data_IF_246541885746
#
_entry.id   IF_246541885746
#
_cell.length_a   1.000
_cell.length_b   1.000
_cell.length_c   1.000
_cell.angle_alpha   90.00
_cell.angle_beta   90.00
_cell.angle_gamma   90.00
#
_symmetry.space_group_name_H-M   'P 1'
#
loop_
_entity.id
_entity.type
_entity.pdbx_description
1 polymer ?
#
# COMPACT_ATOMS: atom_id res chain seq x y z
N UNK A 1 1.00 -15.58 16.00
CA UNK A 1 2.08 -15.76 14.75
C UNK A 1 3.12 -14.68 14.56
N UNK A 2 4.03 -14.24 15.71
CA UNK A 2 5.10 -13.56 15.72
C UNK A 2 4.48 -11.97 15.41
N UNK A 3 3.73 -11.50 14.70
CA UNK A 3 3.49 -9.93 14.47
C UNK A 3 3.12 -9.25 15.24
N UNK A 4 3.33 -8.23 14.73
CA UNK A 4 2.66 -6.58 15.97
C UNK A 4 1.44 -6.65 16.12
N UNK A 5 0.88 -6.86 17.03
CA UNK A 5 -0.62 -6.76 17.83
C UNK A 5 -0.83 -5.65 16.93
N UNK A 6 -1.01 -4.39 17.48
CA UNK A 6 -1.59 -3.09 17.52
C UNK A 6 -0.79 -1.92 15.54
N UNK A 7 0.18 -2.74 15.20
CA UNK A 7 0.59 -1.95 14.22
C UNK A 7 0.54 -2.85 12.72
N UNK A 8 0.12 -2.12 11.87
CA UNK A 8 0.47 -2.39 10.36
C UNK A 8 1.52 -3.24 9.31
N UNK A 9 2.61 -2.46 10.26
CA UNK A 9 4.14 -2.62 10.14
C UNK A 9 5.53 -3.36 11.27
N UNK A 10 6.24 -3.97 10.53
CA UNK A 10 6.86 -4.73 11.55
C UNK A 10 7.53 -4.16 12.38
N UNK A 11 8.66 -2.66 11.89
CA UNK A 11 9.58 -1.26 12.58
C UNK A 11 8.96 -0.56 11.91
N UNK A 12 8.80 0.70 13.13
CA UNK A 12 9.30 1.92 12.51
C UNK A 12 7.80 2.65 12.40
N UNK A 13 7.71 3.67 11.41
CA UNK A 13 6.89 4.48 11.00
C UNK A 13 7.42 5.00 9.68
N UNK A 14 5.98 4.31 8.66
CA UNK A 14 6.10 4.66 7.55
C UNK A 14 6.14 6.17 6.35
N UNK A 15 5.48 7.07 6.98
CA UNK A 15 5.05 8.35 6.79
C UNK A 15 6.43 8.85 6.95
N UNK A 16 6.69 10.05 5.60
CA UNK A 16 8.01 10.90 5.45
C UNK A 16 7.46 11.90 6.62
N UNK A 17 6.51 12.55 6.79
CA UNK A 17 6.20 13.88 7.76
C UNK A 17 4.70 13.13 8.05
N UNK A 18 4.32 13.96 9.20
CA UNK A 18 2.83 14.23 9.99
C UNK A 18 2.71 15.37 9.48
N UNK A 19 1.10 16.05 9.48
CA UNK A 19 0.94 17.54 9.19
C UNK A 19 -0.52 17.53 10.00
N UNK A 20 -0.92 18.37 11.09
CA UNK A 20 -1.89 17.97 11.85
C UNK A 20 -2.59 19.61 12.18
N UNK A 21 -3.91 19.68 11.97
CA UNK A 21 -4.35 20.85 12.67
C UNK A 21 -4.51 20.70 14.50
N UNK A 22 -3.96 20.05 14.86
CA UNK A 22 -4.17 20.03 16.65
C UNK A 22 -3.21 18.54 16.83
N UNK A 23 -2.12 18.42 17.88
CA UNK A 23 -1.77 17.99 18.59
C UNK A 23 -2.29 17.49 19.67
N UNK A 24 -2.87 16.26 20.22
CA UNK A 24 -2.79 15.71 21.64
C UNK A 24 -1.57 15.83 22.55
N UNK A 25 -1.75 16.39 23.95
CA UNK A 25 -0.59 16.24 24.39
C UNK A 25 -0.57 15.38 25.68
N UNK A 26 -1.84 15.32 25.77
CA UNK A 26 -2.21 14.36 27.15
C UNK A 26 -3.55 13.26 26.71
N UNK A 27 -2.48 12.12 25.82
CA UNK A 27 -3.80 11.00 25.47
C UNK A 27 -3.96 10.52 26.51
N UNK A 28 -5.60 10.10 26.40
CA UNK A 28 -5.92 9.42 27.82
C UNK A 28 -6.86 7.93 26.91
N UNK A 29 -6.23 6.89 27.21
CA UNK A 29 -6.47 5.79 26.57
C UNK A 29 -5.94 4.87 27.68
N UNK A 30 -6.55 3.78 27.57
CA UNK A 30 -5.88 2.52 28.73
C UNK A 30 -4.66 1.53 27.86
N UNK A 31 -4.38 1.75 26.52
CA UNK A 31 -3.54 1.21 25.97
C UNK A 31 -2.38 2.36 25.71
N UNK A 32 -2.25 3.42 26.20
CA UNK A 32 -1.42 4.09 25.99
C UNK A 32 -0.13 4.32 26.64
N UNK A 33 0.76 4.28 25.69
CA UNK A 33 2.56 3.60 25.72
C UNK A 33 3.42 5.18 25.90
N UNK A 34 2.68 5.90 24.93
CA UNK A 34 3.54 7.32 24.87
C UNK A 34 2.89 8.00 24.30
N UNK A 35 3.29 9.29 24.08
CA UNK A 35 2.55 10.40 23.27
C UNK A 35 3.14 10.15 21.84
N UNK A 36 2.30 10.81 20.61
CA UNK A 36 2.50 10.66 19.20
C UNK A 36 3.84 11.01 18.86
N UNK A 37 3.68 12.41 19.62
CA UNK A 37 5.20 13.22 19.12
C UNK A 37 6.52 12.89 19.82
N UNK A 38 6.43 12.01 21.36
CA UNK A 38 7.37 10.95 21.46
C UNK A 38 8.01 10.00 20.58
N UNK A 39 6.62 8.92 20.32
CA UNK A 39 7.02 8.19 19.23
C UNK A 39 7.83 8.31 17.98
N UNK A 40 6.86 9.55 17.48
CA UNK A 40 7.75 10.05 16.11
C UNK A 40 9.03 10.59 16.03
N UNK A 41 9.67 11.38 17.29
CA UNK A 41 10.81 11.71 17.87
C UNK A 41 12.01 10.39 17.58
N UNK A 42 11.44 9.18 18.47
CA UNK A 42 12.10 8.08 18.85
C UNK A 42 12.19 7.59 17.28
N UNK A 43 11.58 7.59 16.24
CA UNK A 43 11.29 6.81 14.49
C UNK A 43 12.21 8.37 13.95
N UNK A 44 13.10 9.48 14.47
CA UNK A 44 13.59 10.42 13.69
C UNK A 44 12.40 11.05 11.91
N UNK A 45 10.52 10.88 13.17
CA UNK A 45 10.08 11.26 11.48
C UNK A 45 9.32 12.67 12.10
N UNK A 46 10.01 13.72 11.02
CA UNK A 46 9.35 14.59 11.76
C UNK A 46 7.82 15.57 11.50
N UNK A 47 7.18 15.94 12.35
CA UNK A 47 5.72 16.75 12.36
C UNK A 47 5.74 18.08 12.48
N UNK A 48 4.49 18.51 11.93
CA UNK A 48 4.07 19.94 12.39
C UNK A 48 2.13 20.16 12.96
N UNK A 49 2.16 20.55 13.84
CA UNK A 49 0.91 20.99 14.11
C UNK A 49 0.39 22.93 13.73
N UNK A 50 -0.37 22.98 13.87
CA UNK A 50 -1.03 24.41 13.92
C UNK A 50 -1.55 24.61 12.57
N UNK A 51 -1.47 23.77 11.46
CA UNK A 51 -1.67 23.91 9.86
C UNK A 51 -3.16 23.73 9.92
N UNK A 52 -3.67 24.88 8.94
CA UNK A 52 -5.10 24.78 8.68
C UNK A 52 -5.25 23.59 7.14
N UNK A 53 -5.09 22.68 7.59
CA UNK A 53 -5.27 21.50 7.29
C UNK A 53 -6.37 20.93 6.18
N UNK A 54 -7.59 21.80 6.31
CA UNK A 54 -8.63 22.09 5.84
C UNK A 54 -8.28 22.77 3.94
N UNK A 55 -7.43 24.30 4.96
CA UNK A 55 -6.66 24.25 3.03
C UNK A 55 -5.82 23.95 2.49
N UNK A 56 -5.09 23.08 3.46
CA UNK A 56 -4.37 22.57 2.60
C UNK A 56 -4.52 21.12 1.78
N UNK A 57 -5.83 20.77 2.06
CA UNK A 57 -6.88 19.64 1.60
C UNK A 57 -6.97 20.19 0.53
N UNK A 58 -7.81 21.17 0.54
CA UNK A 58 -8.15 22.29 -0.93
C UNK A 58 -7.27 22.14 -1.70
N UNK A 59 -6.16 22.71 -1.61
CA UNK A 59 -5.46 22.93 -2.28
C UNK A 59 -4.39 21.79 -3.12
N UNK A 60 -4.35 20.64 -2.31
CA UNK A 60 -3.98 19.22 -2.91
C UNK A 60 -5.28 19.10 -3.95
N UNK A 61 -6.19 18.81 -3.24
CA UNK A 61 -7.70 18.66 -4.50
C UNK A 61 -7.93 19.59 -5.69
N UNK A 62 -7.87 20.58 -5.49
CA UNK A 62 -7.77 21.35 -6.63
C UNK A 62 -6.53 21.79 -7.46
N UNK A 63 -5.49 21.60 -6.73
CA UNK A 63 -4.35 21.25 -7.86
C UNK A 63 -3.24 19.50 -8.23
N UNK A 64 -4.01 18.81 -7.76
CA UNK A 64 -3.52 17.50 -7.84
C UNK A 64 -1.86 17.37 -6.38
N UNK A 65 -2.05 16.24 -6.57
CA UNK A 65 -0.78 16.11 -5.59
C UNK A 65 0.38 16.81 -5.65
N UNK A 66 0.92 17.42 -4.83
CA UNK A 66 2.17 18.61 -4.33
C UNK A 66 3.45 18.04 -3.87
N UNK A 67 4.28 18.53 -4.53
CA UNK A 67 6.03 18.13 -3.46
C UNK A 67 5.75 18.80 -2.71
N UNK A 68 5.93 18.61 -0.93
CA UNK A 68 5.79 19.62 0.04
C UNK A 68 7.43 18.90 1.00
N UNK A 69 7.54 19.82 1.78
CA UNK A 69 8.83 19.92 2.12
C UNK A 69 8.51 20.76 3.69
N UNK A 70 9.18 19.90 4.95
CA UNK A 70 8.63 20.49 6.26
C UNK A 70 10.49 21.04 6.64
N UNK A 71 10.78 22.42 7.04
CA UNK A 71 11.81 22.86 7.15
C UNK A 71 11.57 23.70 8.75
N UNK A 72 12.64 23.34 9.44
CA UNK A 72 12.70 24.15 10.84
C UNK A 72 12.59 26.02 11.27
N UNK A 73 13.38 26.22 10.12
CA UNK A 73 13.73 27.12 10.06
C UNK A 73 13.01 27.93 8.43
N UNK A 74 13.07 29.20 8.40
CA UNK A 74 12.63 29.70 7.43
C UNK A 74 13.66 30.04 6.50
N UNK A 75 13.64 29.20 5.36
CA UNK A 75 14.88 29.48 4.41
C UNK A 75 15.11 30.97 3.54
N UNK A 76 16.29 31.51 3.60
CA UNK A 76 16.63 32.62 3.11
C UNK A 76 16.28 33.02 1.70
N UNK A 77 16.58 31.76 0.76
CA UNK A 77 16.07 31.32 -0.73
C UNK A 77 15.45 30.05 -0.41
N UNK A 78 13.56 30.02 -0.65
CA UNK A 78 12.94 29.09 -0.89
C UNK A 78 12.92 28.44 -2.32
N UNK A 79 13.80 29.03 -3.45
CA UNK A 79 13.59 28.72 -4.61
C UNK A 79 15.59 27.36 -4.52
N UNK A 80 16.04 27.63 -3.61
CA UNK A 80 17.49 27.03 -3.82
C UNK A 80 16.73 25.50 -3.01
N UNK A 81 15.42 25.39 -2.58
CA UNK A 81 14.85 23.74 -2.21
C UNK A 81 14.95 22.91 -3.33
N UNK A 82 15.58 22.50 -3.28
CA UNK A 82 15.15 20.75 -3.74
C UNK A 82 13.55 19.89 -4.22
N UNK A 83 12.87 19.90 -4.20
CA UNK A 83 11.86 18.93 -4.00
C UNK A 83 12.26 17.66 -5.32
N UNK A 84 12.25 16.11 -3.86
CA UNK A 84 12.96 14.91 -4.60
C UNK A 84 11.33 14.37 -4.59
N UNK A 85 10.79 13.72 -6.01
CA UNK A 85 9.41 12.98 -6.13
C UNK A 85 9.99 11.61 -6.20
N UNK A 86 9.09 11.08 -4.73
CA UNK A 86 9.36 9.77 -4.31
C UNK A 86 8.78 8.53 -5.38
N UNK A 87 8.09 9.11 -6.39
CA UNK A 87 7.35 8.30 -7.70
C UNK A 87 8.96 7.67 -8.78
N UNK A 88 9.60 8.27 -8.41
CA UNK A 88 11.07 8.52 -9.11
C UNK A 88 12.07 7.03 -8.82
N UNK A 89 11.70 6.78 -7.47
CA UNK A 89 12.18 5.35 -6.82
C UNK A 89 11.66 4.20 -6.89
N UNK A 90 12.19 3.25 -6.78
CA UNK A 90 11.44 1.75 -6.51
C UNK A 90 10.85 1.73 -5.21
N UNK A 91 10.28 2.01 -4.86
CA UNK A 91 9.68 2.28 -3.36
C UNK A 91 9.44 1.15 -2.99
N UNK A 92 8.96 0.25 -3.49
CA UNK A 92 8.59 -1.69 -3.28
C UNK A 92 9.36 -2.11 -2.67
N UNK A 93 11.05 -2.08 -3.90
CA UNK A 93 11.79 -2.27 -3.03
C UNK A 93 12.61 -1.99 -2.03
N UNK A 94 12.43 -0.80 -1.25
CA UNK A 94 12.58 -0.20 0.13
C UNK A 94 11.58 -0.71 1.04
N UNK A 95 10.47 -1.42 0.54
CA UNK A 95 9.67 -1.54 1.59
C UNK A 95 9.36 -3.31 1.78
N UNK A 96 9.55 -3.74 0.75
CA UNK A 96 9.41 -5.52 1.10
C UNK A 96 10.64 -6.11 1.83
N UNK A 97 10.43 -7.42 2.54
CA UNK A 97 10.79 -7.66 3.36
C UNK A 97 12.46 -8.31 2.56
N UNK A 98 13.53 -8.77 2.64
CA UNK A 98 14.39 -9.04 2.51
C UNK A 98 15.03 -10.72 1.85
N UNK A 99 13.95 -11.56 3.02
CA UNK A 99 14.33 -12.62 2.96
C UNK A 99 12.78 -13.48 3.13
N UNK A 100 11.89 -14.71 2.54
CA UNK A 100 11.45 -15.33 3.22
C UNK A 100 10.70 -15.24 4.41
N UNK A 101 9.44 -15.27 4.86
CA UNK A 101 9.06 -15.73 6.19
C UNK A 101 7.68 -16.22 5.92
N UNK A 102 8.01 -17.49 6.84
CA UNK A 102 6.94 -18.49 6.85
C UNK A 102 5.44 -18.36 7.93
N UNK A 103 4.19 -17.91 8.10
CA UNK A 103 3.19 -17.60 8.84
C UNK A 103 2.13 -19.06 9.09
N UNK A 104 2.20 -19.62 9.98
CA UNK A 104 0.98 -20.55 10.43
C UNK A 104 1.77 -21.60 9.13
N UNK A 105 3.11 -22.40 9.50
CA UNK A 105 3.71 -23.57 9.03
C UNK A 105 2.76 -24.77 7.97
N UNK A 106 2.11 -24.88 9.53
CA UNK A 106 0.90 -26.46 9.40
C UNK A 106 -0.25 -25.70 8.73
N UNK A 107 -0.63 -24.41 8.49
CA UNK A 107 -1.69 -24.28 8.24
C UNK A 107 -1.88 -24.45 6.30
N UNK A 108 -3.30 -24.38 6.15
CA UNK A 108 -3.80 -25.09 4.49
C UNK A 108 -4.95 -24.27 4.06
N UNK A 109 -5.17 -23.30 3.06
CA UNK A 109 -4.06 -23.48 1.80
C UNK A 109 -2.80 -23.00 1.87
N UNK A 110 -2.05 -23.20 1.46
CA UNK A 110 -0.78 -22.25 1.37
C UNK A 110 -0.23 -21.20 0.26
N UNK A 111 -0.37 -20.39 0.71
CA UNK A 111 -0.16 -18.99 -0.14
C UNK A 111 1.02 -18.83 -0.09
N UNK A 112 1.30 -17.89 -1.67
CA UNK A 112 2.84 -17.52 -1.97
C UNK A 112 2.27 -15.88 -1.67
N UNK A 113 2.82 -15.18 -0.60
CA UNK A 113 2.37 -13.77 -0.89
C UNK A 113 3.50 -12.54 -1.13
N UNK A 114 3.88 -12.08 -2.16
CA UNK A 114 4.58 -11.35 -2.63
C UNK A 114 4.30 -9.85 -1.83
N UNK A 115 5.46 -9.90 -1.13
CA UNK A 115 5.59 -8.06 -0.34
C UNK A 115 5.81 -7.18 -1.43
N UNK A 116 5.20 -6.42 -1.41
CA UNK A 116 5.33 -5.06 -2.15
C UNK A 116 4.65 -3.94 -1.12
N UNK A 117 5.15 -3.99 0.03
CA UNK A 117 5.07 -3.04 0.70
C UNK A 117 3.79 -3.53 1.86
N UNK A 118 3.85 -4.64 2.25
CA UNK A 118 2.45 -5.38 2.98
C UNK A 118 2.19 -4.84 3.95
N UNK A 119 0.84 -4.37 4.33
CA UNK A 119 0.34 -4.23 5.93
C UNK A 119 -0.03 -5.78 6.32
N UNK A 120 0.73 -5.76 7.45
CA UNK A 120 0.35 -6.99 8.44
C UNK A 120 -1.06 -7.22 8.36
N UNK A 121 -2.45 -6.78 8.50
CA UNK A 121 -3.32 -7.15 8.76
C UNK A 121 -4.11 -8.03 7.77
N UNK A 122 -3.61 -8.07 6.46
CA UNK A 122 -3.24 -9.08 5.19
C UNK A 122 -3.03 -10.40 5.44
N UNK A 123 -1.63 -10.78 6.10
CA UNK A 123 -1.17 -11.11 6.44
C UNK A 123 -2.28 -12.16 7.94
N UNK A 124 -2.44 -11.71 8.72
CA UNK A 124 -3.52 -11.44 9.84
C UNK A 124 -4.92 -11.88 9.55
N UNK A 125 -5.54 -11.28 8.63
CA UNK A 125 -6.77 -12.49 7.78
C UNK A 125 -6.71 -13.70 7.22
N UNK A 126 -5.49 -14.06 6.79
CA UNK A 126 -5.07 -15.13 5.99
C UNK A 126 -5.02 -15.86 7.05
N UNK A 127 -4.12 -15.78 7.70
CA UNK A 127 -3.71 -16.72 9.10
C UNK A 127 -4.59 -17.29 9.75
N UNK A 128 -5.97 -16.17 10.14
CA UNK A 128 -7.15 -16.46 10.84
C UNK A 128 -7.95 -17.48 10.29
N UNK A 129 -7.88 -17.68 8.86
CA UNK A 129 -8.37 -18.53 8.04
C UNK A 129 -8.41 -19.67 8.03
N UNK A 130 -7.26 -19.92 8.82
CA UNK A 130 -6.25 -21.71 8.81
C UNK A 130 -5.17 -21.35 7.53
N UNK A 131 -5.11 -20.32 6.41
CA UNK A 131 -3.90 -20.70 5.54
C UNK A 131 -2.46 -20.35 5.80
N UNK A 132 -1.87 -21.00 5.18
CA UNK A 132 -0.24 -21.26 5.75
C UNK A 132 0.30 -19.81 4.46
N UNK A 133 0.99 -18.91 5.08
CA UNK A 133 1.71 -17.95 4.44
C UNK A 133 2.47 -17.69 4.26
N UNK A 134 3.66 -17.64 3.07
CA UNK A 134 4.84 -17.59 2.76
C UNK A 134 5.12 -16.49 1.94
N UNK A 135 5.75 -15.33 3.19
CA UNK A 135 5.51 -13.77 2.55
C UNK A 135 7.32 -13.90 1.69
N UNK A 136 7.43 -13.41 0.96
CA UNK A 136 8.50 -13.60 -0.36
C UNK A 136 9.11 -11.91 -0.42
N UNK A 137 10.03 -11.28 -0.95
CA UNK A 137 10.31 -10.44 -1.29
C UNK A 137 9.78 -9.91 -2.66
N UNK A 138 9.59 -8.95 -3.30
CA UNK A 138 8.70 -8.37 -3.96
C UNK A 138 9.64 -8.42 -5.65
N UNK A 139 10.78 -9.66 -5.82
CA UNK A 139 11.41 -9.77 -6.71
C UNK A 139 11.89 -11.34 -6.67
N UNK A 140 11.02 -11.80 -5.92
CA UNK A 140 10.91 -13.60 -5.74
C UNK A 140 10.91 -14.19 -6.98
N UNK A 141 11.58 -15.38 -7.28
CA UNK A 141 10.86 -15.75 -8.45
C UNK A 141 10.03 -16.85 -7.79
N UNK A 142 8.63 -16.95 -8.54
CA UNK A 142 7.64 -17.93 -8.11
C UNK A 142 7.77 -19.26 -8.56
N UNK A 143 7.68 -20.28 -8.08
CA UNK A 143 7.63 -21.82 -8.02
C UNK A 143 6.07 -22.18 -7.87
N UNK A 144 4.93 -22.44 -8.83
CA UNK A 144 3.82 -22.31 -8.85
C UNK A 144 3.86 -24.16 -8.35
N UNK A 145 4.77 -24.84 -7.74
CA UNK A 145 4.49 -25.76 -7.40
C UNK A 145 4.25 -26.04 -5.89
N UNK A 146 5.09 -24.97 -5.38
CA UNK A 146 4.80 -24.75 -4.13
C UNK A 146 3.95 -24.05 -3.30
N UNK A 147 2.80 -23.30 -4.07
CA UNK A 147 1.88 -22.89 -3.17
C UNK A 147 0.22 -23.09 -4.03
N UNK A 148 -0.94 -23.31 -3.11
CA UNK A 148 -1.68 -23.73 -3.90
C UNK A 148 -2.80 -21.66 -4.46
N UNK A 149 -2.39 -20.74 -3.43
CA UNK A 149 -2.90 -19.04 -4.11
C UNK A 149 -1.95 -18.61 -4.40
N UNK A 150 -1.45 -17.47 -4.93
CA UNK A 150 -0.53 -16.17 -5.20
C UNK A 150 -1.43 -15.06 -4.68
N UNK A 151 -0.90 -14.20 -4.09
CA UNK A 151 -1.36 -13.08 -3.41
C UNK A 151 0.04 -12.41 -3.68
N UNK A 152 -1.06 -10.72 -4.34
CA UNK A 152 0.05 -9.75 -4.30
C UNK A 152 -0.89 -8.34 -3.33
N UNK A 153 0.40 -8.26 -2.57
CA UNK A 153 0.04 -7.21 -1.39
C UNK A 153 -0.38 -5.42 -1.80
N UNK A 154 -0.72 -5.16 -0.44
CA UNK A 154 -0.64 -3.56 -1.34
C UNK A 154 1.11 -3.16 -1.32
N UNK A 155 1.20 -1.88 -1.77
CA UNK A 155 2.19 -1.31 -1.56
C UNK A 155 2.52 0.22 -2.33
N UNK A 156 3.82 0.75 -2.50
CA UNK A 156 3.45 2.09 -2.51
C UNK A 156 3.82 2.07 -4.10
N UNK A 157 4.13 3.49 -4.85
CA UNK A 157 4.92 3.67 -5.54
C UNK A 157 3.52 3.54 -6.73
N UNK A 158 4.72 3.63 -8.10
CA UNK A 158 4.07 3.22 -9.63
C UNK A 158 3.97 1.60 -10.01
N UNK A 159 3.04 0.71 -10.03
CA UNK A 159 3.45 -0.09 -10.53
C UNK A 159 4.08 -0.88 -11.89
N UNK A 160 4.32 0.84 -12.68
CA UNK A 160 5.15 0.38 -13.97
C UNK A 160 6.69 0.26 -13.21
N UNK A 161 7.16 0.50 -12.08
CA UNK A 161 8.38 0.29 -12.19
C UNK A 161 8.77 -1.11 -11.41
N UNK A 162 7.71 -1.90 -10.94
CA UNK A 162 7.54 -3.13 -10.95
C UNK A 162 7.89 -4.59 -11.69
N UNK A 163 8.99 -4.24 -12.99
CA UNK A 163 8.81 -5.26 -14.06
C UNK A 163 8.69 -6.33 -13.71
N UNK A 164 9.53 -6.83 -13.11
CA UNK A 164 10.35 -8.52 -12.50
C UNK A 164 8.71 -8.96 -11.62
N UNK A 165 7.95 -8.38 -10.91
CA UNK A 165 7.16 -8.72 -10.21
C UNK A 165 5.86 -8.71 -11.07
N UNK A 166 5.86 -8.20 -12.38
CA UNK A 166 4.48 -7.90 -13.45
C UNK A 166 4.91 -9.49 -13.97
N UNK A 167 6.97 -9.76 -14.63
CA UNK A 167 6.92 -10.65 -15.44
C UNK A 167 6.80 -12.32 -14.50
N UNK A 168 6.72 -12.13 -13.32
CA UNK A 168 6.77 -13.39 -12.45
C UNK A 168 4.92 -13.69 -12.56
N UNK A 169 4.21 -12.18 -12.35
CA UNK A 169 2.71 -12.54 -12.39
C UNK A 169 2.07 -13.37 -13.28
N UNK A 170 2.58 -13.22 -14.32
CA UNK A 170 1.91 -13.41 -16.11
C UNK A 170 2.66 -14.87 -16.02
N UNK A 171 3.91 -15.61 -15.42
CA UNK A 171 3.49 -16.72 -15.30
C UNK A 171 2.89 -17.66 -14.90
N UNK A 172 2.10 -17.43 -13.57
CA UNK A 172 1.31 -17.96 -13.25
C UNK A 172 0.03 -17.58 -13.45
N UNK A 173 -0.38 -16.61 -14.38
CA UNK A 173 -1.98 -16.37 -15.02
C UNK A 173 -1.46 -17.28 -15.68
N UNK A 174 -0.69 -17.48 -16.97
CA UNK A 174 -0.41 -18.16 -18.53
C UNK A 174 -1.02 -19.98 -17.94
N UNK A 175 -0.48 -19.98 -16.96
CA UNK A 175 -0.58 -21.52 -16.71
C UNK A 175 -1.75 -21.95 -15.90
N UNK A 176 -2.87 -20.74 -15.81
CA UNK A 176 -4.20 -20.69 -15.63
C UNK A 176 -5.06 -21.69 -14.01
N UNK A 177 -3.76 -22.14 -13.38
CA UNK A 177 -4.48 -23.17 -12.28
C UNK A 177 -4.63 -22.89 -10.90
N UNK A 178 -4.07 -21.47 -10.50
CA UNK A 178 -3.76 -21.36 -9.52
C UNK A 178 -4.63 -19.71 -9.35
N UNK A 179 -5.36 -19.45 -7.81
CA UNK A 179 -5.94 -18.58 -7.76
C UNK A 179 -5.13 -17.45 -8.05
N UNK A 180 -5.39 -16.26 -8.21
CA UNK A 180 -4.67 -15.12 -7.94
C UNK A 180 -5.43 -13.61 -7.19
N UNK A 181 -5.02 -13.36 -5.76
CA UNK A 181 -5.48 -11.88 -5.56
C UNK A 181 -4.69 -10.90 -5.53
N UNK A 182 -5.23 -10.13 -5.95
CA UNK A 182 -4.04 -8.80 -5.64
C UNK A 182 -4.84 -7.80 -4.93
N UNK A 183 -4.63 -6.83 -3.95
CA UNK A 183 -4.84 -5.99 -3.03
C UNK A 183 -4.14 -4.31 -3.60
N UNK A 184 -4.76 -3.44 -3.45
CA UNK A 184 -4.00 -2.35 -4.25
C UNK A 184 -3.30 -1.97 -5.38
N UNK A 185 -1.73 -1.66 -4.54
CA UNK A 185 -0.65 -2.58 -5.83
C UNK A 185 -0.95 -3.30 -6.62
N UNK A 186 -1.42 -4.56 -5.60
CA UNK A 186 -1.11 -5.63 -6.17
C UNK A 186 -1.82 -5.99 -6.88
N UNK A 187 -3.39 -5.09 -6.93
CA UNK A 187 -4.82 -4.91 -8.31
C UNK A 187 -4.28 -4.77 -9.52
N UNK A 188 -3.15 -3.78 -9.42
CA UNK A 188 -2.71 -2.70 -11.03
C UNK A 188 -1.39 -3.60 -11.22
N UNK A 189 -0.75 -4.42 -10.59
CA UNK A 189 0.27 -5.27 -11.15
C UNK A 189 -0.42 -6.18 -11.73
N UNK A 190 -1.24 -6.95 -10.98
CA UNK A 190 -2.29 -7.83 -11.86
C UNK A 190 -2.99 -7.44 -13.13
N UNK A 191 -3.16 -6.39 -12.76
CA UNK A 191 -3.80 -5.40 -14.24
C UNK A 191 -3.06 -5.62 -15.30
N UNK A 192 -1.89 -4.72 -14.78
CA UNK A 192 -0.55 -4.54 -15.27
C UNK A 192 -0.02 -5.62 -16.20
N UNK A 193 -0.27 -6.69 -15.72
CA UNK A 193 -0.09 -8.23 -16.03
C UNK A 193 -0.85 -8.79 -17.28
N UNK A 194 -1.77 -8.52 -17.47
CA UNK A 194 -2.90 -8.69 -18.13
C UNK A 194 -2.95 -7.90 -19.39
N UNK A 195 -1.81 -7.01 -19.19
CA UNK A 195 -2.04 -5.80 -20.58
C UNK A 195 -2.54 -4.38 -20.44
N UNK A 196 -3.25 -4.13 -19.42
CA UNK A 196 -4.00 -3.36 -18.84
C UNK A 196 -2.94 -1.65 -18.27
N UNK A 197 -3.62 -0.64 -18.95
CA UNK A 197 -2.61 0.50 -18.85
C UNK A 197 -2.73 1.00 -17.34
N UNK A 198 -2.15 1.83 -16.19
CA UNK A 198 -2.34 2.35 -15.18
C UNK A 198 -2.34 3.92 -15.74
N UNK A 199 -2.90 4.77 -14.62
CA UNK A 199 -2.64 6.19 -15.06
C UNK A 199 -2.17 6.84 -13.48
N UNK A 200 -1.56 7.76 -13.30
CA UNK A 200 -1.77 8.82 -12.20
C UNK A 200 -2.96 9.52 -11.81
N UNK A 201 -3.98 9.32 -10.98
CA UNK A 201 -4.81 10.01 -10.27
C UNK A 201 -4.59 11.40 -9.94
N UNK A 202 -5.49 12.60 -10.27
CA UNK A 202 -5.16 13.96 -9.88
C UNK A 202 -4.44 14.16 -8.01
N UNK A 203 -5.43 13.61 -7.43
CA UNK A 203 -5.02 13.68 -5.87
C UNK A 203 -5.19 11.67 -5.26
N UNK A 204 -5.64 11.27 -6.36
CA UNK A 204 -5.89 9.72 -5.59
C UNK A 204 -7.21 9.75 -4.43
N UNK A 205 -7.37 8.50 -4.26
CA UNK A 205 -8.41 8.30 -3.35
C UNK A 205 -7.53 7.32 -2.04
N UNK A 206 -7.67 8.40 -0.79
CA UNK A 206 -6.83 8.24 0.23
C UNK A 206 -8.01 8.57 1.75
N UNK A 207 -9.03 7.40 2.34
CA UNK A 207 -9.53 7.70 3.28
C UNK A 207 -10.40 6.09 3.50
N UNK A 208 -11.50 6.43 4.41
CA UNK A 208 -11.86 5.06 5.07
C UNK A 208 -13.52 5.56 4.70
N UNK A 209 -14.12 6.25 3.90
CA UNK A 209 -15.63 6.49 3.55
C UNK A 209 -15.71 6.32 2.30
N UNK A 210 -15.07 5.59 1.36
CA UNK A 210 -14.91 5.66 -0.37
C UNK A 210 -15.97 4.29 -0.42
N UNK A 211 -17.45 4.92 -1.01
CA UNK A 211 -17.99 4.04 -1.62
C UNK A 211 -17.70 3.26 -2.40
N UNK A 212 -17.82 1.67 -3.25
CA UNK A 212 -17.77 0.78 -3.99
C UNK A 212 -18.63 0.31 -4.30
N UNK A 213 -19.01 0.08 -5.36
CA UNK A 213 -20.21 -0.77 -6.10
C UNK A 213 -19.72 -2.20 -6.94
N UNK A 214 -20.33 -3.20 -5.80
CA UNK A 214 -20.16 -4.29 -6.94
C UNK A 214 -21.09 -4.60 -7.77
N UNK A 215 -20.26 -4.88 -9.01
CA UNK A 215 -21.20 -4.72 -10.49
C UNK A 215 -21.94 -5.83 -10.90
N UNK A 216 -23.12 -6.17 -11.52
CA UNK A 216 -24.08 -6.33 -11.32
C UNK A 216 -24.90 -7.51 -10.01
N UNK A 217 -24.62 -6.50 -9.07
CA UNK A 217 -25.27 -7.30 -7.83
C UNK A 217 -26.32 -5.84 -7.00
N UNK A 218 -26.01 -4.78 -7.30
CA UNK A 218 -26.90 -3.42 -7.17
C UNK A 218 -26.00 -2.96 -5.14
N UNK A 219 -24.69 -3.85 -5.36
CA UNK A 219 -24.80 -3.51 -3.53
C UNK A 219 -23.51 -2.87 -3.46
N UNK A 220 -23.52 -2.01 -2.48
CA UNK A 220 -22.51 -0.81 -2.72
C UNK A 220 -22.08 -0.98 -1.13
N UNK A 221 -20.43 -0.87 -1.24
CA UNK A 221 -19.90 -1.10 0.15
C UNK A 221 -18.41 0.38 0.72
N UNK A 222 -18.72 0.66 1.83
CA UNK A 222 -17.79 1.50 2.13
C UNK A 222 -16.07 0.81 2.50
N UNK A 223 -15.27 1.76 2.21
CA UNK A 223 -14.31 1.14 1.24
C UNK A 223 -13.02 2.37 2.61
N UNK A 224 -12.29 1.55 2.14
CA UNK A 224 -10.68 2.05 3.26
C UNK A 224 -9.64 1.95 1.63
N UNK A 225 -9.51 3.52 1.31
CA UNK A 225 -8.43 3.48 -0.16
C UNK A 225 -7.39 3.95 0.53
N UNK A 226 -6.29 3.86 -0.41
CA UNK A 226 -5.49 4.59 -0.12
C UNK A 226 -4.20 4.13 -1.51
N UNK A 227 -4.33 4.85 -2.61
CA UNK A 227 -3.73 4.64 -3.75
C UNK A 227 -3.98 5.80 -4.49
N UNK A 228 -2.59 6.03 -5.24
CA UNK A 228 -2.45 7.43 -6.03
C UNK A 228 -2.48 7.03 -7.91
N UNK A 229 -2.94 5.98 -8.23
CA UNK A 229 -3.22 5.61 -9.00
C UNK A 229 -3.98 4.30 -9.39
N UNK A 230 -4.49 4.69 -10.40
CA UNK A 230 -5.76 3.65 -10.94
C UNK A 230 -5.32 2.65 -12.61
N UNK A 231 -6.34 2.10 -12.11
CA UNK A 231 -6.43 0.91 -13.98
C UNK A 231 -7.39 1.71 -14.59
N UNK A 232 -6.63 1.79 -15.84
CA UNK A 232 -7.58 2.10 -16.80
C UNK A 232 -8.59 0.81 -17.37
N UNK A 233 -9.67 1.26 -17.27
CA UNK A 233 -11.14 0.14 -17.67
C UNK A 233 -11.43 0.13 -18.83
N UNK A 234 -11.23 0.91 -19.68
CA UNK A 234 -10.91 0.57 -21.66
C UNK A 234 -9.75 -0.16 -21.78
N UNK A 235 -8.57 -0.35 -21.05
CA UNK A 235 -7.57 -1.13 -21.72
C UNK A 235 -8.14 -3.12 -20.84
N UNK A 236 -8.52 -3.31 -20.64
CA UNK A 236 -9.29 -4.21 -20.17
C UNK A 236 -9.66 -5.52 -20.82
N UNK A 237 -9.01 -6.56 -21.00
CA UNK A 237 -9.49 -7.25 -22.19
C UNK A 237 -10.53 -8.00 -22.48
N UNK A 238 -11.09 -8.89 -23.42
CA UNK A 238 -12.17 -9.10 -23.36
C UNK A 238 -12.31 -10.38 -22.29
N UNK A 239 -11.42 -10.92 -21.97
CA UNK A 239 -11.71 -12.11 -20.88
C UNK A 239 -11.55 -11.26 -19.63
N UNK A 240 -11.31 -10.34 -19.59
CA UNK A 240 -11.42 -9.43 -17.86
C UNK A 240 -12.67 -8.42 -17.67
N UNK A 241 -13.46 -8.49 -16.46
CA UNK A 241 -14.77 -7.49 -16.16
C UNK A 241 -13.72 -7.29 -15.17
N UNK A 242 -14.38 -5.65 -14.88
CA UNK A 242 -14.66 -4.97 -13.69
C UNK A 242 -15.69 -5.37 -12.37
N UNK A 243 -14.82 -5.74 -11.52
CA UNK A 243 -15.71 -6.20 -10.10
C UNK A 243 -16.27 -5.36 -9.28
N UNK A 244 -15.43 -4.08 -9.19
CA UNK A 244 -15.62 -3.14 -8.27
C UNK A 244 -15.78 -1.66 -9.28
N UNK A 245 -16.78 -0.62 -9.05
CA UNK A 245 -16.55 0.47 -9.36
C UNK A 245 -16.97 1.51 -8.38
#
# INVERSE_FOLDING_TARGET
HGLPVNFEWFEGITVAALVVGEVCESPSHWRTQQTLSRWMEGHGVPGISGIDTRALTKKIRENGSILGRIVYELPTNVRSLTFNDPNKRNLVAECSVKKPQVFNATGTPRICAIDCGLKLNQIKCFVSRGARVDLVPWNYSLNEQEFDGLFISNGPGDPVVCKDTVTQIQKVLKNGKKPIFGICLGHQLLATAIGCKTYKMKYGNRGHNLPCVHNGTGRCFMTSQNHGFAVDSDSLPAEWEPLFT
#
